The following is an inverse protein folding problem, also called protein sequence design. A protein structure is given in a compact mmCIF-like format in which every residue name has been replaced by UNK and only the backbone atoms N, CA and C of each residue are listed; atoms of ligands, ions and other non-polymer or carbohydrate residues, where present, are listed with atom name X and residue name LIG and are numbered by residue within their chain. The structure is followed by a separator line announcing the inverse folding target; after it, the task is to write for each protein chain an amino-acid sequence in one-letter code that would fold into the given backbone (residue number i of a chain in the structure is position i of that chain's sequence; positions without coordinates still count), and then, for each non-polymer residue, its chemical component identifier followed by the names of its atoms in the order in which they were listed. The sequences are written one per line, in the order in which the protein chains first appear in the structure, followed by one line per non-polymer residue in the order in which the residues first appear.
data_IF_773218955428
#
_entry.id   IF_773218955428
#
_cell.length_a   1.000
_cell.length_b   1.000
_cell.length_c   1.000
_cell.angle_alpha   90.00
_cell.angle_beta   90.00
_cell.angle_gamma   90.00
#
_symmetry.space_group_name_H-M   'P 1'
#
loop_
_entity.id
_entity.type
_entity.pdbx_description
1 polymer ?
#
# COMPACT_ATOMS: atom_id res chain seq x y z
N UNK A 1 18.81 5.71 -43.44
CA UNK A 1 18.36 5.93 -42.47
C UNK A 1 19.15 6.48 -41.30
N UNK A 2 18.82 7.38 -40.84
CA UNK A 2 19.31 8.56 -40.09
C UNK A 2 18.72 8.06 -38.46
N UNK A 3 20.39 7.75 -38.20
CA UNK A 3 20.19 6.87 -36.97
C UNK A 3 19.59 8.00 -35.56
N UNK A 4 18.78 7.99 -35.28
CA UNK A 4 18.34 8.81 -34.26
C UNK A 4 19.59 8.37 -33.24
N UNK A 5 20.13 9.78 -32.52
CA UNK A 5 21.08 9.72 -31.07
C UNK A 5 20.63 8.83 -30.29
N UNK A 6 21.52 8.13 -29.54
CA UNK A 6 20.91 7.45 -28.48
C UNK A 6 20.23 8.14 -27.23
N UNK A 7 20.52 9.60 -27.29
CA UNK A 7 20.58 9.95 -25.78
C UNK A 7 18.58 10.50 -26.52
N UNK A 8 19.10 10.79 -27.69
CA UNK A 8 17.56 10.85 -28.13
C UNK A 8 16.27 9.97 -28.10
N UNK A 9 17.32 8.75 -28.48
CA UNK A 9 16.22 7.37 -27.85
C UNK A 9 16.05 6.84 -26.67
N UNK A 10 17.05 7.39 -25.55
CA UNK A 10 16.86 6.85 -24.47
C UNK A 10 16.06 8.02 -24.07
N UNK A 11 15.36 9.10 -24.15
CA UNK A 11 14.73 10.39 -24.04
C UNK A 11 12.78 10.12 -23.66
N UNK A 12 13.37 9.02 -25.28
CA UNK A 12 11.61 8.76 -26.26
C UNK A 12 11.50 7.75 -25.17
N UNK A 13 12.28 6.50 -24.91
CA UNK A 13 12.02 5.30 -24.44
C UNK A 13 12.12 5.68 -22.47
N UNK A 14 12.51 6.51 -22.23
CA UNK A 14 12.06 7.13 -20.65
C UNK A 14 10.89 7.40 -20.28
N UNK A 15 9.72 7.82 -21.25
CA UNK A 15 8.31 8.70 -21.24
C UNK A 15 7.31 6.96 -21.63
N UNK A 16 8.00 6.17 -21.95
CA UNK A 16 6.97 4.81 -21.81
C UNK A 16 6.74 4.39 -20.42
N UNK A 17 5.66 3.75 -20.19
CA UNK A 17 5.07 3.00 -19.49
C UNK A 17 5.93 1.67 -18.75
N UNK A 18 6.27 0.68 -18.08
CA UNK A 18 7.25 0.23 -17.37
C UNK A 18 6.68 -1.38 -18.67
N UNK A 19 5.54 -1.67 -18.78
CA UNK A 19 5.15 -2.65 -19.80
C UNK A 19 5.80 -2.38 -21.24
N UNK A 20 5.70 -1.42 -22.24
CA UNK A 20 6.01 -0.66 -23.27
C UNK A 20 7.39 -0.90 -22.97
N UNK A 21 8.07 -0.53 -22.53
CA UNK A 21 9.15 -0.02 -22.34
C UNK A 21 10.34 -1.44 -22.31
N UNK A 22 9.36 -2.61 -21.17
CA UNK A 22 10.47 -3.66 -21.39
C UNK A 22 10.13 -4.57 -22.47
N UNK A 23 9.30 -4.43 -23.39
CA UNK A 23 8.65 -4.94 -25.15
C UNK A 23 9.79 -4.60 -25.75
N UNK A 24 10.04 -2.66 -25.71
CA UNK A 24 11.21 -2.04 -26.66
C UNK A 24 12.85 -2.54 -26.06
N UNK A 25 12.52 -3.12 -24.83
CA UNK A 25 13.86 -4.13 -24.51
C UNK A 25 14.34 -5.12 -25.02
N UNK A 26 12.99 -6.29 -25.56
CA UNK A 26 13.62 -7.50 -26.53
C UNK A 26 13.58 -7.40 -27.69
N UNK A 27 13.07 -6.33 -28.49
CA UNK A 27 13.03 -6.15 -29.77
C UNK A 27 14.57 -5.78 -30.80
N UNK A 28 15.16 -5.46 -29.94
CA UNK A 28 16.24 -5.14 -30.51
C UNK A 28 17.55 -5.25 -29.92
N UNK A 29 18.83 -5.77 -30.16
CA UNK A 29 20.06 -5.27 -29.39
C UNK A 29 20.09 -4.09 -29.24
N UNK A 30 20.21 -3.40 -29.88
CA UNK A 30 20.42 -1.80 -29.77
C UNK A 30 19.77 -1.08 -28.85
N UNK A 31 18.00 -1.38 -29.10
CA UNK A 31 17.17 -1.02 -27.88
C UNK A 31 17.31 -1.53 -26.37
N UNK A 32 17.59 -2.96 -26.50
CA UNK A 32 17.98 -3.61 -24.90
C UNK A 32 19.69 -2.96 -24.50
N UNK A 33 20.55 -2.70 -25.48
CA UNK A 33 21.58 -1.64 -24.71
C UNK A 33 21.62 -0.50 -24.21
N UNK A 34 20.31 0.39 -24.51
CA UNK A 34 20.41 1.75 -24.29
C UNK A 34 19.01 1.53 -22.67
N UNK A 35 18.16 0.67 -22.78
CA UNK A 35 17.45 0.34 -22.05
C UNK A 35 17.92 -0.03 -20.37
N UNK A 36 19.22 -1.16 -20.87
CA UNK A 36 19.60 -1.75 -19.75
C UNK A 36 21.24 -0.63 -19.45
N UNK A 37 21.88 -0.08 -20.56
CA UNK A 37 22.87 0.76 -20.10
C UNK A 37 22.28 2.39 -19.36
N UNK A 38 21.32 2.90 -19.56
CA UNK A 38 20.59 3.93 -18.88
C UNK A 38 19.90 3.32 -17.66
N UNK A 39 19.62 1.99 -17.12
CA UNK A 39 19.09 1.60 -16.04
C UNK A 39 17.67 1.83 -16.16
N UNK A 40 17.02 2.31 -17.10
CA UNK A 40 16.09 2.81 -17.65
C UNK A 40 14.49 1.90 -16.69
N UNK A 41 14.40 0.81 -16.70
CA UNK A 41 13.78 -0.44 -16.44
C UNK A 41 13.59 -0.39 -14.44
N UNK A 42 14.91 0.13 -13.88
CA UNK A 42 15.09 0.29 -12.68
C UNK A 42 14.42 1.64 -12.16
N UNK A 43 14.83 2.71 -12.99
CA UNK A 43 14.26 4.09 -12.86
C UNK A 43 12.85 4.12 -12.76
N UNK A 44 11.74 3.05 -13.53
CA UNK A 44 10.49 2.93 -13.19
C UNK A 44 10.09 1.79 -12.58
N UNK A 45 11.08 1.33 -11.98
CA UNK A 45 10.75 0.58 -10.96
C UNK A 45 9.79 1.14 -9.36
N UNK A 46 9.92 2.28 -9.35
CA UNK A 46 8.79 2.76 -8.45
C UNK A 46 7.77 3.01 -8.81
N UNK A 47 7.16 2.81 -10.65
CA UNK A 47 6.06 2.47 -11.43
C UNK A 47 5.67 1.59 -11.56
N UNK A 48 5.96 0.15 -11.19
CA UNK A 48 5.90 -0.72 -10.95
C UNK A 48 5.34 -1.48 -9.92
N UNK A 49 3.79 -1.91 -9.58
CA UNK A 49 3.10 -2.38 -8.42
C UNK A 49 4.37 -3.50 -8.13
N UNK A 50 5.22 -3.16 -7.17
CA UNK A 50 5.53 -4.33 -6.33
C UNK A 50 4.80 -5.41 -6.24
N UNK A 51 5.20 -6.62 -6.14
CA UNK A 51 4.19 -7.63 -6.10
C UNK A 51 4.18 -7.84 -4.41
N UNK A 52 2.79 -8.71 -4.10
CA UNK A 52 2.37 -8.28 -2.99
C UNK A 52 3.41 -9.26 -2.20
N UNK A 53 4.02 -8.38 -1.30
CA UNK A 53 5.26 -8.82 -0.27
C UNK A 53 4.61 -10.04 1.19
N UNK A 54 3.52 -9.62 1.54
CA UNK A 54 3.00 -10.86 2.09
C UNK A 54 1.46 -10.18 2.55
N UNK A 55 0.72 -10.52 3.37
CA UNK A 55 -0.28 -10.38 4.04
C UNK A 55 -0.44 -10.59 5.63
N UNK A 56 -1.15 -9.47 6.20
CA UNK A 56 -1.53 -9.63 7.99
C UNK A 56 -2.84 -9.95 7.70
N UNK A 57 -2.95 -11.15 8.84
CA UNK A 57 -3.95 -11.91 8.99
C UNK A 57 -3.96 -11.37 10.87
N UNK A 58 -5.73 -11.22 10.69
CA UNK A 58 -6.19 -10.82 12.30
C UNK A 58 -6.90 -12.49 12.52
N UNK A 59 -6.07 -13.13 13.81
CA UNK A 59 -6.60 -14.48 14.23
C UNK A 59 -7.98 -13.66 15.56
N UNK A 60 -8.74 -14.74 15.76
CA UNK A 60 -9.36 -14.00 17.09
C UNK A 60 -8.61 -14.94 18.48
N UNK A 61 -8.51 -14.08 19.65
CA UNK A 61 -7.88 -14.48 20.85
C UNK A 61 -6.35 -14.04 20.65
N UNK A 62 -6.24 -13.50 19.42
CA UNK A 62 -4.76 -13.00 19.43
C UNK A 62 -4.52 -11.74 19.79
N UNK A 63 -3.47 -11.24 20.53
CA UNK A 63 -3.01 -9.85 20.99
C UNK A 63 -2.74 -9.65 19.57
N UNK A 64 -2.17 -9.64 18.32
CA UNK A 64 -1.92 -9.01 17.23
C UNK A 64 -1.62 -9.32 16.03
N UNK A 65 -1.93 -9.26 15.20
CA UNK A 65 -1.85 -9.59 13.56
C UNK A 65 -0.84 -10.73 13.19
N UNK A 66 -0.73 -11.61 12.50
CA UNK A 66 0.31 -12.00 11.79
C UNK A 66 0.53 -12.35 10.50
N UNK A 67 1.57 -12.33 10.28
CA UNK A 67 2.65 -11.71 8.89
C UNK A 67 2.76 -12.86 8.18
N UNK A 68 2.20 -13.45 6.79
CA UNK A 68 2.46 -14.47 5.80
C UNK A 68 3.19 -13.74 4.72
N UNK A 69 4.10 -14.11 4.59
CA UNK A 69 5.36 -13.82 3.40
C UNK A 69 5.62 -14.48 2.63
N UNK A 70 5.80 -14.37 0.89
CA UNK A 70 6.56 -15.50 0.13
C UNK A 70 7.85 -15.20 0.88
N UNK A 71 9.02 -16.51 1.11
CA UNK A 71 10.05 -16.30 1.71
C UNK A 71 11.13 -15.72 -0.01
N UNK A 72 11.54 -14.29 0.10
CA UNK A 72 12.27 -13.87 -0.54
C UNK A 72 13.75 -13.57 0.17
N UNK A 73 15.08 -14.44 -0.23
CA UNK A 73 15.95 -14.26 0.25
C UNK A 73 16.51 -13.03 0.34
N UNK A 74 16.12 -11.45 -0.79
CA UNK A 74 17.01 -10.77 -1.01
C UNK A 74 16.24 -9.25 -0.76
N UNK A 75 14.98 -9.51 0.14
CA UNK A 75 14.18 -7.95 0.58
C UNK A 75 14.91 -7.66 1.67
N UNK A 76 14.61 -6.37 2.32
CA UNK A 76 14.67 -6.07 3.59
C UNK A 76 13.77 -6.87 4.11
N UNK A 77 13.95 -7.22 5.52
CA UNK A 77 13.17 -7.85 6.67
C UNK A 77 12.07 -6.95 7.52
N UNK A 78 10.67 -7.19 6.80
CA UNK A 78 9.54 -6.73 7.19
C UNK A 78 9.12 -7.21 9.06
N UNK A 79 9.16 -6.26 9.88
CA UNK A 79 9.15 -6.25 10.84
C UNK A 79 7.00 -6.76 11.20
N UNK A 80 7.30 -8.03 10.85
CA UNK A 80 6.58 -8.83 11.18
C UNK A 80 5.38 -9.18 12.37
N UNK A 81 6.27 -9.02 13.09
CA UNK A 81 5.65 -9.15 14.60
C UNK A 81 4.63 -7.80 15.49
N UNK A 82 5.42 -6.43 14.33
CA UNK A 82 4.61 -5.58 14.55
C UNK A 82 5.46 -4.59 15.82
N UNK A 83 6.78 -5.04 16.66
CA UNK A 83 7.40 -4.80 17.58
C UNK A 83 7.56 -3.32 17.76
N UNK A 84 7.79 -2.41 16.95
CA UNK A 84 7.89 -1.38 16.61
C UNK A 84 6.82 -0.10 17.10
N UNK A 85 5.83 -1.00 17.13
CA UNK A 85 4.80 -0.09 17.69
C UNK A 85 4.59 0.35 19.45
N UNK A 86 5.73 -0.64 20.30
CA UNK A 86 5.50 -0.21 21.71
C UNK A 86 5.50 1.05 21.82
N UNK A 87 4.61 1.05 23.18
CA UNK A 87 4.33 0.68 24.00
C UNK A 87 2.64 -0.33 24.03
N UNK A 88 2.24 -0.08 22.13
CA UNK A 88 1.36 -0.79 21.90
C UNK A 88 0.96 -2.14 22.04
N UNK A 89 1.32 -3.15 23.10
CA UNK A 89 0.35 -4.47 22.96
C UNK A 89 -0.25 -4.94 22.18
N UNK A 90 -1.85 -4.35 21.64
CA UNK A 90 -2.59 -4.86 21.57
C UNK A 90 -3.19 -4.27 20.12
N UNK A 91 -3.52 -5.19 19.06
CA UNK A 91 -4.53 -4.36 18.19
C UNK A 91 -4.55 -5.22 16.77
N UNK A 92 -5.38 -4.82 15.93
CA UNK A 92 -6.15 -5.40 14.84
C UNK A 92 -5.34 -4.76 13.38
N UNK A 93 -5.03 -4.96 12.63
CA UNK A 93 -4.99 -4.12 10.82
C UNK A 93 -6.59 -3.84 10.58
N UNK A 94 -6.47 -2.79 10.27
CA UNK A 94 -8.25 -2.45 10.00
C UNK A 94 -8.00 -2.41 8.40
N UNK A 95 -7.43 -1.72 7.92
CA UNK A 95 -6.96 -1.92 6.73
C UNK A 95 -5.58 -1.21 6.11
N UNK A 96 -5.28 -1.80 4.91
CA UNK A 96 -3.74 -1.59 4.25
C UNK A 96 -4.09 -0.63 2.93
N UNK A 97 -2.99 -0.21 2.65
CA UNK A 97 -2.58 0.29 1.18
C UNK A 97 -0.90 0.63 0.81
N UNK A 98 -1.00 0.54 -0.46
CA UNK A 98 0.57 0.41 -0.97
C UNK A 98 2.03 0.40 0.15
N UNK A 99 1.54 -0.42 1.19
CA UNK A 99 2.36 -1.45 2.32
C UNK A 99 2.48 -0.21 3.42
N UNK A 100 1.45 0.72 3.66
CA UNK A 100 0.90 1.12 4.84
C UNK A 100 0.43 0.34 5.34
N UNK A 101 -0.29 0.46 6.53
CA UNK A 101 -1.26 -0.49 7.78
C UNK A 101 -1.88 0.36 8.27
N UNK A 102 -3.09 0.14 8.63
CA UNK A 102 -3.97 1.14 9.37
C UNK A 102 -4.41 0.04 10.61
N UNK A 103 -3.80 0.26 11.98
CA UNK A 103 -3.95 -0.40 13.00
C UNK A 103 -5.03 -0.02 14.29
N UNK A 104 -5.89 -0.52 14.78
CA UNK A 104 -6.63 0.04 15.58
C UNK A 104 -6.57 -0.79 17.21
N UNK A 105 -6.02 0.44 17.99
CA UNK A 105 -5.89 -0.46 19.38
C UNK A 105 -7.15 0.02 20.07
N UNK A 106 -7.88 -0.52 20.37
CA UNK A 106 -9.17 -0.48 21.27
C UNK A 106 -10.25 0.85 20.47
N UNK A 107 -9.71 2.12 21.00
CA UNK A 107 -10.79 3.01 19.80
C UNK A 107 -9.56 3.94 19.22
N UNK A 108 -8.04 3.84 19.57
CA UNK A 108 -7.12 4.42 18.62
C UNK A 108 -6.59 4.11 17.53
N UNK A 109 -6.46 4.58 15.87
CA UNK A 109 -5.68 4.59 14.92
C UNK A 109 -4.33 4.72 15.17
N UNK A 110 -3.96 3.99 14.12
CA UNK A 110 -2.42 4.62 14.17
C UNK A 110 -2.29 3.99 12.73
N UNK A 111 -1.01 4.91 12.20
CA UNK A 111 -0.84 4.45 10.68
C UNK A 111 0.92 3.99 10.79
N UNK A 112 1.60 2.75 10.37
CA UNK A 112 1.87 1.75 10.33
C UNK A 112 2.58 1.79 9.34
N UNK A 113 3.90 1.81 8.85
CA UNK A 113 4.93 1.21 8.23
C UNK A 113 5.89 0.04 8.50
N UNK A 114 5.73 -1.02 8.18
CA UNK A 114 6.54 -2.16 8.64
C UNK A 114 7.98 -2.41 7.90
N UNK A 115 7.70 -1.64 6.86
CA UNK A 115 9.46 -1.77 5.92
C UNK A 115 9.89 -0.72 6.84
N UNK A 116 9.98 0.56 7.63
CA UNK A 116 11.05 1.99 7.81
C UNK A 116 10.63 1.69 9.23
N UNK A 117 9.70 0.60 10.33
CA UNK A 117 10.11 0.61 11.46
C UNK A 117 9.23 2.13 11.97
N UNK A 118 7.96 2.43 11.54
CA UNK A 118 7.66 3.96 11.76
C UNK A 118 5.91 3.42 12.03
N UNK A 119 5.79 5.05 12.84
CA UNK A 119 4.05 4.58 12.83
C UNK A 119 3.49 6.39 13.52
N UNK A 120 2.52 6.47 13.61
CA UNK A 120 2.04 7.87 13.68
C UNK A 120 0.56 7.54 14.25
N UNK A 121 0.12 8.45 15.41
CA UNK A 121 -1.51 8.01 15.71
C UNK A 121 -1.96 9.05 15.33
N UNK A 122 -3.14 8.63 14.72
CA UNK A 122 -4.35 9.43 14.44
C UNK A 122 -5.01 10.36 15.55
N UNK A 123 -5.55 11.55 14.87
CA UNK A 123 -6.17 12.39 15.61
C UNK A 123 -7.81 11.65 16.11
N UNK A 124 -8.12 12.01 17.34
CA UNK A 124 -9.38 11.28 17.63
C UNK A 124 -10.47 11.51 16.58
N UNK A 125 -11.35 10.60 16.60
CA UNK A 125 -12.46 10.49 15.63
C UNK A 125 -13.47 11.78 16.06
N UNK A 126 -14.03 12.73 15.56
CA UNK A 126 -14.96 13.66 15.57
C UNK A 126 -16.51 12.61 15.96
N UNK A 127 -17.06 12.54 17.51
CA UNK A 127 -18.02 11.78 17.13
C UNK A 127 -18.43 10.25 17.13
N UNK A 128 -18.01 9.75 16.53
CA UNK A 128 -17.33 8.05 16.49
C UNK A 128 -17.24 7.37 17.45
N UNK A 129 -18.50 6.12 17.64
CA UNK A 129 -17.89 4.95 18.01
C UNK A 129 -16.59 4.27 17.50
N UNK A 130 -15.78 3.33 18.11
CA UNK A 130 -14.68 2.91 17.47
C UNK A 130 -15.25 1.48 16.46
N UNK A 131 -16.45 1.71 16.15
CA UNK A 131 -16.62 0.69 15.19
C UNK A 131 -17.33 1.18 13.31
N UNK A 132 -16.62 2.77 13.67
CA UNK A 132 -16.77 3.19 12.32
C UNK A 132 -16.03 3.19 11.18
N UNK A 133 -15.91 2.40 9.84
CA UNK A 133 -15.33 2.00 8.70
C UNK A 133 -14.13 3.60 8.62
N UNK A 134 -12.56 3.19 8.86
CA UNK A 134 -11.65 4.07 8.52
C UNK A 134 -11.06 3.27 7.15
N UNK A 135 -10.43 3.75 6.37
CA UNK A 135 -10.14 3.32 4.88
C UNK A 135 -8.54 4.46 4.93
N UNK A 136 -7.41 3.51 4.72
CA UNK A 136 -6.11 4.56 4.30
C UNK A 136 -6.06 4.63 2.28
N UNK A 137 -5.94 5.64 2.08
CA UNK A 137 -5.41 6.30 0.93
C UNK A 137 -4.13 7.01 0.72
N UNK A 138 -3.26 6.00 -0.07
CA UNK A 138 -1.98 6.29 -0.29
C UNK A 138 -1.27 5.69 -1.70
N UNK A 139 -0.44 6.38 -2.36
CA UNK A 139 0.12 6.25 -3.57
C UNK A 139 1.38 6.37 -3.38
N UNK A 140 2.29 6.00 -3.45
CA UNK A 140 3.65 6.41 -3.29
C UNK A 140 4.47 6.67 -4.39
N UNK A 141 3.05 6.79 -5.85
CA UNK A 141 4.04 7.32 -6.98
C UNK A 141 2.96 8.61 -7.17
N UNK A 142 2.43 9.23 -6.50
CA UNK A 142 1.36 10.20 -7.20
C UNK A 142 1.95 11.32 -5.52
N UNK A 143 1.83 10.84 -4.05
CA UNK A 143 2.74 11.44 -2.94
C UNK A 143 2.83 10.68 -2.00
N UNK A 144 4.11 11.88 -1.02
CA UNK A 144 4.36 10.89 -0.25
C UNK A 144 3.51 10.87 1.27
N UNK A 145 2.56 11.67 0.91
CA UNK A 145 1.06 11.91 1.92
C UNK A 145 0.15 10.80 1.44
N UNK A 146 0.18 10.47 3.01
CA UNK A 146 -1.32 9.52 3.12
C UNK A 146 -2.65 10.43 3.61
N UNK A 147 -3.48 10.16 3.18
CA UNK A 147 -5.30 10.17 3.88
C UNK A 147 -5.53 9.16 4.39
N UNK A 148 -6.37 9.57 5.38
CA UNK A 148 -7.46 8.65 6.13
C UNK A 148 -8.99 8.94 6.06
N UNK A 149 -9.67 8.30 5.52
CA UNK A 149 -11.00 8.73 5.55
C UNK A 149 -12.21 7.85 5.81
N UNK A 150 -12.90 7.88 6.84
CA UNK A 150 -13.92 7.75 7.84
C UNK A 150 -15.39 7.77 7.12
N UNK A 151 -15.96 6.96 7.52
CA UNK A 151 -17.00 7.49 7.36
C UNK A 151 -18.07 6.80 8.26
N UNK A 152 -19.05 8.09 8.92
CA UNK A 152 -20.14 7.95 10.04
C UNK A 152 -21.25 6.57 9.47
N UNK A 153 -21.30 6.14 10.55
CA UNK A 153 -22.55 4.90 10.08
C UNK A 153 -23.71 6.15 9.97
N UNK A 154 -24.71 5.71 8.91
CA UNK A 154 -25.88 6.77 9.25
C UNK A 154 -26.99 6.12 9.63
N UNK A 155 -27.69 6.56 10.39
CA UNK A 155 -28.52 5.60 11.44
C UNK A 155 -29.62 5.07 10.40
N UNK A 156 -29.48 3.41 10.29
CA UNK A 156 -30.76 2.55 9.86
C UNK A 156 -31.78 3.64 9.58
N UNK A 157 -32.40 3.46 8.44
CA UNK A 157 -33.83 4.13 8.69
C UNK A 157 -34.69 3.21 9.30
N UNK A 158 -35.20 3.49 10.64
CA UNK A 158 -36.55 2.68 11.34
C UNK A 158 -37.12 2.18 11.05
N UNK A 159 -37.45 0.56 11.39
CA UNK A 159 -38.06 -0.40 10.67
C UNK A 159 -39.46 -0.27 11.24
N UNK A 160 -40.14 0.24 9.53
CA UNK A 160 -41.34 0.74 9.86
C UNK A 160 -42.71 -0.29 10.40
N UNK A 161 -43.29 -0.35 11.73
CA UNK A 161 -43.64 -0.70 12.42
C UNK A 161 -44.73 -1.81 11.66
N UNK A 162 -44.83 -2.98 11.17
CA UNK A 162 -45.48 -3.60 10.51
C UNK A 162 -46.89 -4.15 11.57
N UNK A 163 -47.88 -3.43 10.65
CA UNK A 163 -49.10 -3.25 11.70
C UNK A 163 -49.63 -4.74 11.41
N UNK A 164 -50.06 -5.46 12.25
CA UNK A 164 -50.16 -7.02 12.52
C UNK A 164 -51.60 -6.33 11.68
N UNK A 165 -51.86 -7.78 10.79
CA UNK A 165 -52.88 -7.94 9.71
C UNK A 165 -54.08 -7.36 10.41
N UNK A 166 -55.26 -7.04 9.84
CA UNK A 166 -56.55 -7.29 10.28
C UNK A 166 -57.48 -8.89 9.97
#
# INVERSE_FOLDING_TARGET
MDLVPEELLADILRRLPPRPLAVCRSVSKDLRAVVDGRCLLAALSHRVRRGMRGVFINYVGQDRPYFFSRPERAAPPIDAELRFLEPIGWGTVVHHCNGLLLFLDWSTLYVCNPATRRWARLPPRPGGTGGDPAHLVFDPTVSLHYEVISFSEVPRKPKIPIQPGI
#
